data_IF_026982464768
#
_entry.id   IF_026982464768
#
_cell.length_a   1.000
_cell.length_b   1.000
_cell.length_c   1.000
_cell.angle_alpha   90.00
_cell.angle_beta   90.00
_cell.angle_gamma   90.00
#
_symmetry.space_group_name_H-M   'P 1'
#
loop_
_entity.id
_entity.type
_entity.pdbx_description
1 polymer ?
#
# COMPACT_ATOMS: atom_id res chain seq x y z
N UNK A 1 18.55 24.03 -10.02
CA UNK A 1 17.72 23.58 -10.71
C UNK A 1 16.44 23.05 -9.63
N UNK A 2 15.17 23.58 -10.04
CA UNK A 2 13.83 23.97 -9.00
C UNK A 2 12.96 22.86 -9.77
N UNK A 3 12.44 21.79 -9.58
CA UNK A 3 11.59 20.25 -9.85
C UNK A 3 10.22 20.83 -9.87
N UNK A 4 9.52 21.44 -10.90
CA UNK A 4 8.37 21.79 -10.91
C UNK A 4 7.70 20.31 -11.47
N UNK A 5 6.61 19.89 -10.46
CA UNK A 5 5.77 18.31 -10.11
C UNK A 5 4.61 18.57 -9.58
N UNK A 6 3.37 17.76 -9.81
CA UNK A 6 1.87 18.15 -9.65
C UNK A 6 2.05 17.48 -8.47
N UNK A 7 2.40 16.17 -8.28
CA UNK A 7 2.47 14.87 -7.35
C UNK A 7 4.09 14.38 -6.76
N UNK A 8 3.94 14.02 -5.45
CA UNK A 8 5.35 13.24 -5.07
C UNK A 8 5.53 11.88 -5.61
N UNK A 9 4.09 11.52 -6.46
CA UNK A 9 4.51 10.26 -7.53
C UNK A 9 5.10 10.01 -8.96
N UNK A 10 4.92 11.10 -9.27
CA UNK A 10 5.24 11.98 -10.75
C UNK A 10 6.89 11.45 -10.76
N UNK A 11 7.09 11.90 -9.29
CA UNK A 11 9.28 11.71 -8.75
C UNK A 11 9.55 9.91 -9.19
N UNK A 12 8.77 9.49 -9.00
CA UNK A 12 9.02 7.76 -9.56
C UNK A 12 8.99 6.86 -11.01
N UNK A 13 8.62 8.47 -12.08
CA UNK A 13 8.58 7.84 -13.49
C UNK A 13 9.65 7.57 -14.00
N UNK A 14 9.94 6.84 -14.95
CA UNK A 14 11.17 6.22 -15.60
C UNK A 14 12.38 7.56 -15.92
N UNK A 15 11.46 9.06 -16.28
CA UNK A 15 12.20 10.08 -16.56
C UNK A 15 12.74 11.12 -15.69
N UNK A 16 12.59 10.66 -14.74
CA UNK A 16 13.27 11.33 -13.34
C UNK A 16 13.12 10.68 -11.97
N UNK A 17 14.10 9.57 -12.67
CA UNK A 17 15.00 8.38 -11.61
C UNK A 17 16.10 8.96 -11.12
N UNK A 18 16.93 9.21 -12.27
CA UNK A 18 18.31 9.88 -12.32
C UNK A 18 18.27 10.42 -11.05
N UNK A 19 17.56 11.75 -11.58
CA UNK A 19 17.57 12.63 -10.96
C UNK A 19 17.36 13.09 -9.26
N UNK A 20 16.36 12.04 -8.98
CA UNK A 20 15.90 11.18 -7.61
C UNK A 20 17.10 11.01 -7.15
N UNK A 21 17.46 10.00 -7.77
CA UNK A 21 18.81 9.30 -7.17
C UNK A 21 20.14 10.46 -6.95
N UNK A 22 20.46 11.15 -7.72
CA UNK A 22 21.05 12.44 -7.95
C UNK A 22 21.18 13.43 -6.91
N UNK A 23 19.73 13.48 -6.60
CA UNK A 23 19.01 14.24 -5.33
C UNK A 23 19.06 13.79 -3.86
N UNK A 24 19.40 12.51 -3.89
CA UNK A 24 19.54 11.74 -2.55
C UNK A 24 20.73 11.43 -2.61
N UNK A 25 21.68 11.34 -3.81
CA UNK A 25 22.69 10.91 -3.39
C UNK A 25 23.43 9.51 -3.75
N UNK A 26 22.25 8.62 -4.16
CA UNK A 26 22.04 6.99 -4.24
C UNK A 26 22.21 6.66 -5.32
N UNK A 27 23.03 5.54 -5.47
CA UNK A 27 23.54 5.30 -7.23
C UNK A 27 21.95 3.93 -7.59
N UNK A 28 22.10 4.01 -8.49
CA UNK A 28 21.23 2.75 -9.49
C UNK A 28 21.13 1.60 -8.73
N UNK A 29 22.70 0.66 -8.32
CA UNK A 29 22.67 -0.29 -7.83
C UNK A 29 21.54 -0.26 -7.04
N UNK A 30 21.90 0.62 -5.34
CA UNK A 30 20.67 1.05 -4.44
C UNK A 30 19.45 1.03 -5.10
N UNK A 31 19.11 1.91 -5.74
CA UNK A 31 18.02 1.94 -6.70
C UNK A 31 16.89 0.64 -7.01
N UNK A 32 17.90 0.20 -7.88
CA UNK A 32 17.57 -1.51 -8.65
C UNK A 32 16.80 -2.58 -7.24
N UNK A 33 16.67 -2.09 -5.84
CA UNK A 33 16.42 -2.73 -4.61
C UNK A 33 15.35 -2.15 -4.26
N UNK A 34 14.75 -1.04 -4.56
CA UNK A 34 13.69 -0.53 -4.44
C UNK A 34 12.13 -1.31 -4.95
N UNK A 35 12.27 -1.50 -6.03
CA UNK A 35 11.37 -2.47 -6.64
C UNK A 35 11.05 -4.01 -5.77
N UNK A 36 11.85 -4.66 -4.89
CA UNK A 36 11.13 -5.20 -3.91
C UNK A 36 10.35 -5.28 -3.04
N UNK A 37 10.56 -3.77 -2.87
CA UNK A 37 9.72 -3.16 -1.47
C UNK A 37 8.24 -3.14 -2.09
N UNK A 38 7.71 -2.86 -3.15
CA UNK A 38 6.67 -2.30 -3.83
C UNK A 38 5.92 -3.86 -4.16
N UNK A 39 6.48 -4.73 -4.44
CA UNK A 39 6.48 -6.53 -4.99
C UNK A 39 5.93 -7.02 -3.58
N UNK A 40 6.73 -6.55 -2.47
CA UNK A 40 6.42 -7.51 -0.98
C UNK A 40 4.93 -6.29 -0.51
N UNK A 41 4.68 -5.22 -0.45
CA UNK A 41 4.24 -4.64 -0.03
C UNK A 41 2.34 -4.61 -0.81
N UNK A 42 2.62 -5.29 -2.02
CA UNK A 42 1.47 -6.00 -3.04
C UNK A 42 0.96 -6.98 -2.38
N UNK A 43 1.91 -8.05 -2.29
CA UNK A 43 1.30 -9.63 -1.24
C UNK A 43 0.99 -8.86 0.25
N UNK A 44 1.77 -8.13 0.44
CA UNK A 44 1.05 -8.21 2.05
C UNK A 44 -0.59 -7.67 1.65
N UNK A 45 -0.42 -6.36 0.96
CA UNK A 45 -1.88 -6.16 0.73
C UNK A 45 -3.26 -7.20 0.46
N UNK A 46 -2.97 -7.86 -0.22
CA UNK A 46 -3.39 -9.30 -0.74
C UNK A 46 -4.02 -10.00 -0.44
N UNK A 47 -2.74 -10.14 0.80
CA UNK A 47 -2.89 -10.89 2.35
C UNK A 47 -3.87 -10.25 3.25
N UNK A 48 -4.19 -9.22 3.41
CA UNK A 48 -5.17 -8.07 4.08
C UNK A 48 -6.57 -8.26 3.74
N UNK A 49 -6.34 -8.12 2.71
CA UNK A 49 -7.63 -8.18 1.51
C UNK A 49 -8.22 -9.52 1.77
N UNK A 50 -7.54 -10.63 1.53
CA UNK A 50 -7.77 -11.98 1.58
C UNK A 50 -8.51 -12.21 2.84
N UNK A 51 -7.70 -11.94 3.78
CA UNK A 51 -8.29 -11.94 5.07
C UNK A 51 -9.47 -11.45 5.73
N UNK A 52 -9.97 -9.98 5.02
CA UNK A 52 -10.77 -9.51 5.27
C UNK A 52 -11.76 -9.62 4.96
N UNK A 53 -11.76 -10.29 3.42
CA UNK A 53 -12.72 -11.00 2.65
C UNK A 53 -13.49 -12.28 3.32
N UNK A 54 -11.77 -12.97 4.36
CA UNK A 54 -12.81 -14.61 4.85
C UNK A 54 -13.51 -14.33 6.26
N UNK A 55 -13.02 -13.24 7.28
CA UNK A 55 -13.27 -13.29 8.78
C UNK A 55 -13.87 -11.85 8.53
N UNK A 56 -13.93 -10.60 8.13
CA UNK A 56 -14.45 -9.31 8.02
C UNK A 56 -13.81 -8.76 9.45
N UNK A 57 -12.72 -9.14 9.60
CA UNK A 57 -11.64 -8.04 10.64
C UNK A 57 -10.86 -7.50 10.18
N UNK A 58 -11.21 -6.03 10.37
CA UNK A 58 -10.66 -4.88 9.87
C UNK A 58 -9.46 -4.20 10.28
N UNK A 59 -9.62 -4.91 11.88
CA UNK A 59 -8.35 -4.79 12.88
C UNK A 59 -6.88 -4.22 12.02
N UNK A 60 -6.98 -5.13 11.07
CA UNK A 60 -5.26 -4.93 10.28
C UNK A 60 -5.42 -4.33 9.06
N UNK A 61 -6.30 -3.37 8.88
CA UNK A 61 -6.80 -2.85 7.56
C UNK A 61 -6.19 -1.32 8.00
N UNK A 62 -5.10 -0.91 9.05
CA UNK A 62 -4.71 0.08 9.37
C UNK A 62 -3.48 0.91 8.70
N UNK A 63 -3.30 2.12 8.35
CA UNK A 63 -2.19 1.97 7.61
C UNK A 63 -1.08 2.06 8.10
N UNK A 64 -1.11 2.59 9.58
CA UNK A 64 0.20 2.05 10.40
C UNK A 64 0.82 0.71 9.93
N UNK A 65 0.24 -0.39 9.69
CA UNK A 65 0.40 -1.93 9.32
C UNK A 65 1.31 -1.95 7.76
N UNK A 66 1.03 -1.17 7.17
CA UNK A 66 1.17 -0.85 5.75
C UNK A 66 2.71 -0.43 5.96
N UNK A 67 2.65 1.05 6.66
CA UNK A 67 4.24 1.26 7.15
C UNK A 67 4.94 0.73 7.98
N UNK A 68 4.68 -0.28 8.27
CA UNK A 68 5.53 -1.11 9.46
C UNK A 68 5.81 -2.20 8.35
N UNK A 69 5.16 -2.68 7.70
CA UNK A 69 5.53 -3.54 6.71
C UNK A 69 6.58 -3.42 5.67
N UNK A 70 6.31 -2.24 5.22
CA UNK A 70 7.36 -0.91 4.62
C UNK A 70 8.66 -0.85 4.61
N UNK A 71 9.23 -0.81 6.26
CA UNK A 71 9.83 -0.37 6.65
C UNK A 71 10.58 -1.76 6.90
N UNK A 72 9.93 -2.89 7.11
CA UNK A 72 10.25 -4.59 7.62
C UNK A 72 11.25 -4.48 6.27
N UNK A 73 10.52 -4.33 5.30
CA UNK A 73 10.69 -5.12 3.88
C UNK A 73 11.95 -4.20 3.52
N UNK A 74 12.09 -2.72 3.62
CA UNK A 74 13.37 -1.96 3.66
C UNK A 74 14.53 -2.33 4.42
N UNK A 75 14.28 -3.01 5.71
CA UNK A 75 15.47 -3.50 6.24
C UNK A 75 15.86 -5.16 5.80
N UNK A 76 14.83 -5.63 5.12
CA UNK A 76 15.05 -6.93 4.90
C UNK A 76 15.93 -6.99 3.63
N UNK A 77 15.43 -6.07 2.51
CA UNK A 77 15.57 -6.00 1.53
C UNK A 77 16.86 -5.26 0.39
N UNK A 78 16.50 -3.85 1.31
CA UNK A 78 16.96 -3.05 0.79
C UNK A 78 18.48 -2.30 1.64
N UNK A 79 18.44 -2.69 3.03
CA UNK A 79 19.32 -2.36 4.12
C UNK A 79 20.31 -1.14 3.85
N UNK A 80 19.65 0.00 4.02
CA UNK A 80 20.26 1.27 3.52
C UNK A 80 21.38 1.54 5.02
N UNK A 81 22.55 1.87 4.29
CA UNK A 81 23.55 1.51 5.38
C UNK A 81 23.86 3.86 5.47
N UNK A 82 23.47 4.55 4.76
CA UNK A 82 23.36 5.61 4.92
C UNK A 82 22.03 6.45 5.50
N UNK A 83 21.79 7.74 6.11
CA UNK A 83 20.98 8.44 6.23
C UNK A 83 20.20 8.72 4.65
N UNK A 84 21.19 9.37 3.78
CA UNK A 84 20.86 9.58 2.37
C UNK A 84 20.13 8.47 1.78
N UNK A 85 20.59 6.74 1.73
CA UNK A 85 19.55 5.89 1.49
C UNK A 85 18.47 5.81 2.61
N UNK A 86 18.35 5.97 3.62
CA UNK A 86 17.45 5.97 4.41
C UNK A 86 16.38 6.89 3.87
N UNK A 87 16.87 8.06 3.62
CA UNK A 87 16.06 9.36 2.53
C UNK A 87 15.68 8.89 1.88
N UNK A 88 15.78 8.58 1.20
CA UNK A 88 15.37 7.53 0.02
C UNK A 88 14.19 6.72 -0.05
N UNK A 89 14.78 5.86 1.09
CA UNK A 89 13.81 4.47 1.25
C UNK A 89 12.05 5.41 1.99
N UNK A 90 12.64 6.11 2.74
CA UNK A 90 11.24 7.24 3.31
C UNK A 90 10.37 7.55 2.12
N UNK A 91 11.33 8.52 0.84
CA UNK A 91 10.81 9.21 0.52
C UNK A 91 9.71 8.85 -0.81
N UNK A 92 10.51 7.21 -1.02
CA UNK A 92 9.65 6.10 -2.22
C UNK A 92 8.53 5.55 -1.39
N UNK A 93 8.69 4.92 -0.24
CA UNK A 93 8.14 4.65 0.93
C UNK A 93 6.29 5.53 0.92
N UNK A 94 7.00 6.50 0.91
CA UNK A 94 5.77 7.64 1.30
C UNK A 94 5.02 8.11 0.17
N UNK A 95 5.50 7.80 -1.09
CA UNK A 95 5.36 7.98 -2.65
C UNK A 95 4.21 6.92 -2.55
N UNK A 96 4.87 5.52 -2.34
CA UNK A 96 4.06 3.73 -2.62
C UNK A 96 3.04 4.39 -2.36
N UNK A 97 2.37 4.47 -0.25
CA UNK A 97 1.58 4.30 0.16
C UNK A 97 0.63 5.42 -0.10
N UNK A 98 1.03 6.38 -0.35
CA UNK A 98 0.11 8.05 -0.58
C UNK A 98 -0.76 7.42 -2.27
N UNK A 99 0.04 6.55 -2.70
CA UNK A 99 -0.83 5.74 -4.00
C UNK A 99 -1.39 4.85 -3.44
N UNK A 100 -1.52 3.89 -2.84
CA UNK A 100 -1.85 2.77 -2.31
C UNK A 100 -2.78 2.86 -1.06
N UNK A 101 -2.71 4.18 -0.21
CA UNK A 101 -3.77 4.10 0.95
C UNK A 101 -5.38 4.51 0.39
N UNK A 102 -5.55 5.30 -0.28
CA UNK A 102 -6.70 6.03 -0.92
C UNK A 102 -7.49 4.33 -1.67
N UNK A 103 -6.94 3.80 -2.13
CA UNK A 103 -7.12 2.47 -3.28
C UNK A 103 -7.25 1.28 -2.26
N UNK A 104 -6.89 1.09 -1.24
CA UNK A 104 -7.39 0.18 -0.13
C UNK A 104 -8.21 0.75 0.92
N UNK A 105 -8.48 1.86 0.68
CA UNK A 105 -9.93 2.85 1.76
C UNK A 105 -11.17 2.08 0.65
N UNK A 106 -10.67 2.54 -0.34
CA UNK A 106 -12.00 1.83 -1.17
C UNK A 106 -12.49 0.85 -1.61
N UNK A 107 -11.17 -0.16 -1.31
CA UNK A 107 -11.58 -1.44 -1.86
C UNK A 107 -12.42 -2.15 -0.73
N UNK A 108 -11.89 -1.91 0.92
CA UNK A 108 -12.15 -2.60 1.79
C UNK A 108 -14.00 -2.22 1.99
N UNK A 109 -13.98 -1.01 1.63
CA UNK A 109 -15.51 -0.71 1.64
C UNK A 109 -16.56 -1.16 1.33
N UNK A 110 -16.31 -1.50 -0.04
CA UNK A 110 -17.02 -2.13 -1.27
C UNK A 110 -16.87 -3.92 -1.10
N UNK A 111 -15.72 -3.99 0.14
CA UNK A 111 -15.78 -5.91 1.06
C UNK A 111 -16.76 -5.87 2.05
N UNK A 112 -16.97 -4.78 2.46
CA UNK A 112 -18.16 -4.41 3.73
C UNK A 112 -19.53 -4.48 2.97
N UNK A 113 -19.45 -3.78 1.76
CA UNK A 113 -21.21 -3.29 1.40
C UNK A 113 -21.41 -4.97 0.60
N UNK A 114 -20.47 -5.94 0.09
CA UNK A 114 -20.39 -6.97 -0.40
C UNK A 114 -21.09 -7.89 0.58
N UNK A 115 -20.44 -8.37 2.12
CA UNK A 115 -20.54 -8.32 3.28
C UNK A 115 -22.18 -8.56 3.79
N UNK A 116 -22.66 -7.34 3.42
CA UNK A 116 -23.55 -6.76 4.52
C UNK A 116 -25.09 -7.33 3.15
N UNK A 117 -24.72 -6.92 1.92
CA UNK A 117 -25.82 -7.94 1.34
C UNK A 117 -26.29 -9.02 1.25
N UNK A 118 -25.11 -10.28 1.24
CA UNK A 118 -24.81 -11.08 1.58
C UNK A 118 -25.53 -11.68 2.36
N UNK A 119 -25.56 -10.85 3.81
CA UNK A 119 -25.96 -11.44 4.82
C UNK A 119 -27.81 -10.68 5.07
N UNK A 120 -28.07 -9.95 4.29
CA UNK A 120 -29.07 -9.26 3.94
C UNK A 120 -29.95 -10.44 3.27
N UNK A 121 -29.47 -10.97 2.17
CA UNK A 121 -29.64 -12.57 1.25
C UNK A 121 -30.09 -13.72 1.45
N UNK A 122 -29.32 -13.71 3.43
CA UNK A 122 -29.09 -14.84 3.87
C UNK A 122 -31.02 -15.04 4.26
N UNK A 123 -31.36 -16.29 3.89
CA UNK A 123 -32.25 -17.09 4.37
C UNK A 123 -33.12 -16.94 5.53
N UNK A 124 -32.02 -16.62 6.32
CA UNK A 124 -32.28 -16.89 7.70
C UNK A 124 -32.84 -15.65 7.96
N UNK A 125 -32.64 -14.91 7.51
CA UNK A 125 -33.19 -12.96 8.09
C UNK A 125 -33.92 -12.35 6.72
N UNK A 126 -34.41 -13.49 5.71
CA UNK A 126 -35.46 -12.92 4.64
C UNK A 126 -36.96 -13.69 5.13
N UNK A 127 -37.04 -14.48 5.84
CA UNK A 127 -38.63 -14.92 5.95
C UNK A 127 -38.74 -14.79 7.23
N UNK A 128 -40.05 -13.85 7.97
CA UNK A 128 -40.55 -13.93 8.20
C UNK A 128 -41.32 -12.36 8.90
N UNK A 129 -41.86 -12.04 7.48
CA UNK A 129 -42.92 -11.21 7.43
C UNK A 129 -44.12 -11.38 6.48
N UNK A 130 -44.38 -12.32 5.96
CA UNK A 130 -45.04 -12.97 5.02
C UNK A 130 -45.82 -13.95 5.50
N UNK A 131 -46.77 -13.78 6.62
CA UNK A 131 -48.10 -15.15 6.88
C UNK A 131 -49.09 -14.56 6.93
N UNK A 132 -49.75 -14.39 5.72
CA UNK A 132 -51.41 -13.67 5.50
C UNK A 132 -51.97 -14.28 6.70
#
# INVERSE_FOLDING_TARGET
>A
MQIEFETMSELLEEGYHRMVYEHFGVDEEFGRRIPKIADGLTRYVESLLTALIQSGDESKMHECYLLKEAFRLIDEHVKPQTINQLAYCTFVTSTILSTLAPMLHDRAAMIREERFQRLQNHPIYGSNTATA
#
